data_IF_786532516590
#
_entry.id   IF_786532516590
#
_cell.length_a   1.000
_cell.length_b   1.000
_cell.length_c   1.000
_cell.angle_alpha   90.00
_cell.angle_beta   90.00
_cell.angle_gamma   90.00
#
_symmetry.space_group_name_H-M   'P 1'
#
loop_
_entity.id
_entity.type
_entity.pdbx_description
1 polymer ?
#
# COMPACT_ATOMS: atom_id res chain seq x y z
N UNK A 1 47.94 42.76 24.94
CA UNK A 1 47.76 40.89 25.12
C UNK A 1 46.17 40.79 25.37
N UNK A 2 45.73 40.36 23.83
CA UNK A 2 44.16 39.97 23.55
C UNK A 2 43.86 38.63 24.19
N UNK A 3 43.40 38.44 25.08
CA UNK A 3 42.50 37.16 25.61
C UNK A 3 41.18 36.90 24.50
N UNK A 4 41.68 35.78 23.51
CA UNK A 4 40.77 35.12 22.65
C UNK A 4 40.56 34.17 23.71
N UNK A 5 39.05 34.59 24.10
CA UNK A 5 38.21 33.04 24.68
C UNK A 5 37.46 32.96 23.59
N UNK A 6 37.71 31.65 23.15
CA UNK A 6 37.25 30.92 22.00
C UNK A 6 35.71 30.45 22.61
N UNK A 7 34.42 30.64 22.95
CA UNK A 7 33.87 30.12 23.09
C UNK A 7 33.39 28.30 21.85
N UNK A 8 33.64 27.42 22.46
CA UNK A 8 33.20 25.81 21.96
C UNK A 8 31.96 25.84 22.38
N UNK A 9 30.88 26.27 21.54
CA UNK A 9 29.63 25.83 22.00
C UNK A 9 29.66 23.84 21.31
N UNK A 10 29.93 23.12 22.36
CA UNK A 10 29.62 22.30 22.29
C UNK A 10 28.15 22.08 22.29
N UNK A 11 27.22 21.88 20.71
CA UNK A 11 25.77 21.06 21.17
C UNK A 11 26.20 19.43 21.34
N UNK A 12 26.15 19.29 22.29
CA UNK A 12 25.74 17.95 22.91
C UNK A 12 24.60 17.89 23.08
N UNK A 13 23.90 17.73 21.60
CA UNK A 13 22.42 16.58 21.08
C UNK A 13 22.50 15.77 22.13
N UNK A 14 22.72 15.71 23.42
CA UNK A 14 21.82 14.54 23.77
C UNK A 14 20.76 14.04 22.96
N UNK A 15 20.91 13.00 21.82
CA UNK A 15 19.93 12.37 21.82
C UNK A 15 18.99 11.54 23.10
N UNK A 16 18.11 12.62 23.23
CA UNK A 16 16.75 12.06 23.90
C UNK A 16 16.54 10.66 22.96
N UNK A 17 16.66 9.74 23.84
CA UNK A 17 16.99 8.14 23.29
C UNK A 17 14.95 8.05 23.04
N UNK A 18 14.37 8.28 22.08
CA UNK A 18 12.70 8.08 21.61
C UNK A 18 12.03 6.87 22.22
N UNK A 19 13.12 6.02 21.79
CA UNK A 19 12.58 4.89 22.43
C UNK A 19 13.42 4.07 23.49
N UNK A 20 12.81 3.61 24.79
CA UNK A 20 13.59 2.70 25.93
C UNK A 20 14.15 1.78 25.37
N UNK A 21 15.34 1.58 25.49
CA UNK A 21 16.16 -0.16 25.51
C UNK A 21 15.89 -1.17 26.07
N UNK A 22 14.88 -1.39 27.23
CA UNK A 22 14.77 -2.35 27.69
C UNK A 22 13.49 -1.68 27.94
N UNK A 23 12.11 -2.85 28.47
CA UNK A 23 10.86 -2.76 28.81
C UNK A 23 10.48 -3.80 29.73
N UNK A 24 10.45 -3.64 31.34
CA UNK A 24 9.84 -4.75 31.93
C UNK A 24 8.96 -5.57 31.61
N UNK A 25 8.87 -7.35 31.78
CA UNK A 25 8.00 -8.25 31.22
C UNK A 25 6.25 -7.84 31.07
N UNK A 26 6.30 -7.30 32.54
CA UNK A 26 4.83 -6.69 33.17
C UNK A 26 4.14 -5.77 31.12
N UNK A 27 4.89 -4.91 30.26
CA UNK A 27 4.54 -4.76 29.07
C UNK A 27 3.51 -5.21 27.97
N UNK A 28 4.14 -6.20 28.18
CA UNK A 28 3.61 -7.60 27.08
C UNK A 28 2.19 -7.63 27.21
N UNK A 29 1.68 -7.21 28.52
CA UNK A 29 -0.22 -7.19 28.88
C UNK A 29 -0.37 -6.10 29.13
N UNK A 30 0.50 -5.31 29.48
CA UNK A 30 -0.06 -3.62 29.82
C UNK A 30 -1.17 -3.19 29.22
N UNK A 31 -2.31 -2.43 29.63
CA UNK A 31 -3.02 -1.18 29.06
C UNK A 31 -2.08 -0.37 28.35
N UNK A 32 -2.37 0.35 27.25
CA UNK A 32 -2.03 1.76 26.76
C UNK A 32 -1.58 2.47 27.24
N UNK A 33 -2.13 2.96 28.65
CA UNK A 33 -1.77 3.97 29.66
C UNK A 33 -0.22 3.49 30.49
N UNK A 34 -0.16 2.03 30.47
CA UNK A 34 1.51 2.15 31.10
C UNK A 34 2.28 2.72 29.90
N UNK A 35 2.02 2.43 28.55
CA UNK A 35 2.87 2.80 27.61
C UNK A 35 3.40 3.96 27.33
N UNK A 36 1.86 5.15 28.36
CA UNK A 36 2.03 6.57 27.88
C UNK A 36 2.85 7.34 28.88
N UNK A 37 2.90 6.32 29.86
CA UNK A 37 3.66 6.68 31.07
C UNK A 37 4.92 6.57 30.72
N UNK A 38 5.46 5.57 29.85
CA UNK A 38 6.80 5.38 29.33
C UNK A 38 7.43 5.64 28.04
N UNK A 39 6.40 6.53 27.45
CA UNK A 39 7.02 6.36 26.10
C UNK A 39 6.89 8.48 25.80
N UNK A 40 5.61 8.96 26.63
CA UNK A 40 5.42 9.81 26.44
C UNK A 40 6.21 11.45 27.49
N UNK A 41 6.82 11.61 26.87
CA UNK A 41 8.31 12.17 27.05
C UNK A 41 8.41 13.78 26.44
N UNK A 42 8.82 14.89 26.15
CA UNK A 42 8.77 15.99 25.69
C UNK A 42 8.99 15.95 24.56
N UNK A 43 9.65 14.87 24.02
CA UNK A 43 10.00 14.74 22.23
C UNK A 43 10.00 13.45 21.75
N UNK A 44 8.78 12.49 22.72
CA UNK A 44 8.01 11.69 21.63
C UNK A 44 6.61 11.74 22.55
N UNK A 45 5.61 11.08 21.86
CA UNK A 45 4.36 10.95 22.24
C UNK A 45 4.03 9.24 21.67
N UNK A 46 3.45 8.34 22.89
CA UNK A 46 2.73 6.83 22.17
C UNK A 46 1.82 7.29 21.56
N UNK A 47 1.84 5.90 20.21
CA UNK A 47 0.26 6.29 19.65
C UNK A 47 -0.08 4.74 19.90
N UNK A 48 0.25 3.91 19.81
CA UNK A 48 -0.21 2.57 19.50
C UNK A 48 0.71 1.40 19.81
N UNK A 49 -0.09 0.60 20.03
CA UNK A 49 1.06 -1.16 20.73
C UNK A 49 0.27 -2.41 19.95
N UNK A 50 0.60 -3.17 19.31
CA UNK A 50 0.66 -4.47 19.29
C UNK A 50 1.76 -5.71 19.93
N UNK A 51 1.53 -6.59 20.64
CA UNK A 51 1.84 -7.88 20.96
C UNK A 51 1.70 -9.30 19.87
N UNK A 52 2.58 -10.14 20.18
CA UNK A 52 2.09 -11.36 19.24
C UNK A 52 1.50 -11.92 20.32
N UNK A 53 0.51 -12.84 19.81
CA UNK A 53 0.15 -13.88 20.66
C UNK A 53 0.18 -14.91 21.64
N UNK A 54 2.11 -14.97 21.85
CA UNK A 54 2.62 -15.39 22.50
C UNK A 54 3.46 -14.70 23.65
N UNK A 55 3.18 -12.75 23.21
CA UNK A 55 3.68 -12.23 24.10
C UNK A 55 5.79 -12.37 23.89
N UNK A 56 5.78 -13.00 22.65
CA UNK A 56 7.31 -12.83 22.34
C UNK A 56 7.61 -11.48 21.92
N UNK A 57 7.07 -11.02 21.08
CA UNK A 57 7.24 -9.36 19.98
C UNK A 57 6.10 -8.55 20.48
N UNK A 58 6.65 -7.15 21.04
CA UNK A 58 6.04 -6.42 21.59
C UNK A 58 6.40 -5.00 20.51
N UNK A 59 5.33 -4.59 19.95
CA UNK A 59 5.32 -3.25 18.82
C UNK A 59 4.65 -2.00 19.41
N UNK A 60 5.49 -0.79 18.90
CA UNK A 60 5.40 0.25 19.72
C UNK A 60 5.31 1.41 18.71
N UNK A 61 4.56 2.30 17.99
CA UNK A 61 4.46 3.35 17.20
C UNK A 61 4.54 4.09 18.19
N UNK A 62 5.10 5.38 18.00
CA UNK A 62 5.50 6.58 18.59
C UNK A 62 5.38 7.74 17.63
N UNK A 63 4.74 8.78 18.01
CA UNK A 63 5.39 10.71 17.40
C UNK A 63 6.65 11.13 18.09
N UNK A 64 7.46 11.85 17.36
CA UNK A 64 8.49 12.23 17.91
C UNK A 64 9.01 13.69 16.98
N UNK A 65 9.24 14.44 17.61
CA UNK A 65 9.96 15.69 17.23
C UNK A 65 11.00 15.60 16.65
N UNK A 66 11.16 16.47 15.14
CA UNK A 66 12.30 16.29 14.90
C UNK A 66 12.99 17.90 15.13
N UNK A 67 12.35 18.77 15.41
CA UNK A 67 12.94 20.00 15.48
C UNK A 67 12.56 21.01 17.08
N UNK A 68 11.44 20.47 17.28
CA UNK A 68 10.80 21.50 18.33
C UNK A 68 10.08 20.16 19.48
N UNK A 69 10.32 20.53 21.16
CA UNK A 69 9.51 19.08 21.58
C UNK A 69 8.04 19.70 21.37
N UNK A 70 7.31 18.91 21.99
CA UNK A 70 5.89 18.95 21.91
C UNK A 70 5.40 19.73 23.17
N UNK A 71 6.29 20.40 23.79
CA UNK A 71 5.62 21.57 25.09
C UNK A 71 5.54 23.23 24.00
N UNK A 72 6.33 23.06 23.02
CA UNK A 72 6.76 24.14 22.48
C UNK A 72 5.65 24.85 22.24
N UNK A 73 4.82 26.46 22.18
CA UNK A 73 4.05 26.71 21.84
C UNK A 73 3.92 27.04 19.66
N UNK A 74 4.91 26.83 19.57
CA UNK A 74 4.87 26.84 17.83
C UNK A 74 4.67 25.41 17.40
N UNK A 75 4.63 24.17 18.19
CA UNK A 75 4.08 22.64 18.08
C UNK A 75 2.34 22.53 18.41
N UNK A 76 1.77 23.88 19.38
CA UNK A 76 0.46 23.87 20.04
C UNK A 76 -0.44 24.29 18.98
N UNK A 77 0.12 24.99 17.56
CA UNK A 77 -0.43 25.97 17.21
C UNK A 77 -1.24 25.80 15.87
N UNK A 78 -1.02 24.36 15.10
CA UNK A 78 -0.62 24.34 14.30
C UNK A 78 -1.33 22.58 13.40
N UNK A 79 -3.11 23.34 13.23
CA UNK A 79 -4.37 22.26 12.49
C UNK A 79 -3.49 20.96 11.96
N UNK A 80 -2.06 21.16 10.94
CA UNK A 80 -1.85 19.87 10.34
C UNK A 80 -0.41 19.48 10.96
N UNK A 81 -1.00 18.31 11.47
CA UNK A 81 -0.11 16.84 11.59
C UNK A 81 0.92 16.36 10.34
N UNK A 82 0.94 17.51 9.58
CA UNK A 82 1.54 17.58 8.53
C UNK A 82 3.48 17.20 8.53
N UNK A 83 3.85 17.33 10.04
CA UNK A 83 5.69 17.71 10.39
C UNK A 83 5.80 16.16 11.67
N UNK A 84 4.98 15.86 11.80
CA UNK A 84 4.94 14.70 13.01
C UNK A 84 5.66 13.41 12.68
N UNK A 85 7.26 13.47 12.99
CA UNK A 85 7.99 11.71 12.46
C UNK A 85 7.26 10.71 13.24
N UNK A 86 6.48 9.60 12.60
CA UNK A 86 6.13 8.69 13.38
C UNK A 86 7.34 7.68 13.38
N UNK A 87 7.61 6.64 14.52
CA UNK A 87 8.14 5.86 14.33
C UNK A 87 8.03 4.73 14.85
N UNK A 88 8.33 3.62 14.87
CA UNK A 88 8.30 2.19 15.09
C UNK A 88 9.31 1.72 16.15
N UNK A 89 9.17 0.79 17.69
CA UNK A 89 9.73 0.55 18.12
C UNK A 89 9.76 -0.65 18.41
N UNK A 90 10.86 -1.93 18.05
CA UNK A 90 10.39 -2.98 17.88
C UNK A 90 11.30 -4.13 19.37
N UNK A 91 10.27 -4.69 19.62
CA UNK A 91 10.65 -5.31 21.13
C UNK A 91 10.77 -6.40 21.12
N UNK A 92 11.96 -7.57 21.61
CA UNK A 92 12.01 -9.17 22.06
C UNK A 92 12.05 -9.37 23.47
N UNK A 93 11.03 -10.07 23.88
CA UNK A 93 11.40 -10.94 25.15
C UNK A 93 12.27 -11.92 25.35
N UNK A 94 12.97 -11.38 26.02
CA UNK A 94 14.34 -12.21 27.14
C UNK A 94 13.39 -12.74 28.16
N UNK A 95 14.28 -13.18 29.09
CA UNK A 95 14.13 -13.97 30.15
C UNK A 95 13.38 -12.82 31.51
N UNK A 96 14.07 -11.90 31.23
CA UNK A 96 13.97 -10.85 32.92
C UNK A 96 13.23 -9.27 31.92
N UNK A 97 13.36 -9.12 30.35
CA UNK A 97 12.74 -7.95 30.25
C UNK A 97 12.30 -8.19 28.53
N UNK A 98 12.00 -7.11 27.94
CA UNK A 98 11.71 -7.18 26.60
C UNK A 98 12.54 -5.99 26.13
N UNK A 99 13.94 -6.56 25.10
CA UNK A 99 14.70 -6.10 24.64
C UNK A 99 14.85 -5.13 23.26
N UNK A 100 14.85 -3.94 23.30
CA UNK A 100 14.57 -2.94 21.71
C UNK A 100 15.38 -4.02 20.92
N UNK A 101 15.03 -4.50 19.95
CA UNK A 101 15.67 -5.23 18.72
C UNK A 101 16.77 -4.34 17.77
N UNK A 102 15.99 -2.69 17.20
CA UNK A 102 16.29 -1.75 16.47
C UNK A 102 17.63 -1.75 16.44
N UNK A 103 18.58 -2.31 15.58
CA UNK A 103 20.06 -2.19 14.85
C UNK A 103 20.45 -0.87 15.07
N UNK A 104 19.82 0.09 14.63
CA UNK A 104 19.83 1.66 13.66
C UNK A 104 18.41 2.38 14.78
N UNK A 105 19.31 3.63 14.84
CA UNK A 105 18.24 4.76 15.02
C UNK A 105 17.10 5.71 13.85
N UNK A 106 17.33 5.29 12.64
CA UNK A 106 16.63 5.51 11.59
C UNK A 106 15.19 4.41 10.93
N UNK A 107 15.22 3.56 11.88
CA UNK A 107 14.44 1.90 11.75
C UNK A 107 12.77 2.56 11.05
N UNK A 108 12.97 2.86 9.93
CA UNK A 108 11.28 2.83 9.32
C UNK A 108 11.43 3.96 10.11
N UNK A 109 12.61 5.47 10.12
CA UNK A 109 12.40 6.33 10.31
C UNK A 109 13.93 7.15 8.45
N UNK A 110 12.89 8.38 8.51
CA UNK A 110 13.96 8.68 7.13
C UNK A 110 13.70 10.21 7.44
N UNK A 111 14.93 10.74 7.68
CA UNK A 111 15.26 11.99 8.26
C UNK A 111 15.41 12.91 6.76
N UNK A 112 15.37 12.81 5.60
CA UNK A 112 15.33 13.33 4.84
C UNK A 112 13.90 13.75 4.01
N UNK A 113 13.19 12.60 4.62
CA UNK A 113 12.14 12.43 3.79
C UNK A 113 10.68 13.16 5.09
N UNK A 114 10.51 14.95 4.59
CA UNK A 114 9.76 15.77 4.87
C UNK A 114 8.61 15.52 4.66
N UNK A 115 7.24 15.04 5.43
CA UNK A 115 6.11 15.28 5.49
C UNK A 115 5.60 13.70 5.42
N UNK A 116 6.09 12.96 6.91
CA UNK A 116 5.41 11.78 7.11
C UNK A 116 4.19 12.37 7.63
N UNK A 117 3.14 11.51 7.20
CA UNK A 117 2.10 11.60 7.84
C UNK A 117 1.17 11.14 9.22
N UNK A 118 1.83 10.08 8.63
CA UNK A 118 1.54 8.89 9.57
C UNK A 118 2.14 7.50 9.42
N UNK A 119 2.48 6.62 10.40
CA UNK A 119 2.81 5.29 10.42
C UNK A 119 1.86 4.33 11.24
N UNK A 120 1.70 2.94 10.23
CA UNK A 120 1.09 2.14 11.49
C UNK A 120 1.69 0.63 11.18
N UNK A 121 1.65 -0.06 11.96
CA UNK A 121 1.49 -1.52 11.80
C UNK A 121 0.45 -2.25 11.94
N UNK A 122 0.31 -3.61 11.71
CA UNK A 122 -0.23 -4.80 12.29
C UNK A 122 0.29 -6.27 12.00
N UNK A 123 0.41 -6.55 13.29
CA UNK A 123 1.01 -7.96 13.43
C UNK A 123 0.04 -9.22 13.36
N UNK A 124 0.28 -9.84 12.86
CA UNK A 124 -0.62 -11.07 12.58
C UNK A 124 0.34 -12.78 12.80
N UNK A 125 0.57 -13.51 13.90
CA UNK A 125 1.51 -14.47 14.02
C UNK A 125 2.80 -13.97 13.64
N UNK A 126 3.54 -14.61 12.77
CA UNK A 126 4.79 -14.42 12.23
C UNK A 126 4.79 -13.34 10.87
N UNK A 127 4.21 -12.57 10.46
CA UNK A 127 3.58 -11.54 9.66
C UNK A 127 3.64 -10.11 10.05
N UNK A 128 4.36 -9.09 9.71
CA UNK A 128 4.18 -7.77 10.05
C UNK A 128 3.78 -7.28 9.09
N UNK A 129 2.89 -6.26 9.25
CA UNK A 129 2.45 -5.26 7.96
C UNK A 129 2.78 -4.43 8.48
N UNK A 130 3.67 -3.17 7.95
CA UNK A 130 3.99 -1.58 8.10
C UNK A 130 3.66 -0.95 6.84
N UNK A 131 2.49 0.16 6.88
CA UNK A 131 2.38 1.49 6.22
C UNK A 131 3.05 2.57 6.87
N UNK A 132 2.98 3.14 5.77
CA UNK A 132 4.37 5.05 6.24
C UNK A 132 3.43 6.22 4.95
N UNK A 133 2.69 6.72 5.29
CA UNK A 133 2.22 7.95 4.81
C UNK A 133 3.03 9.28 4.22
N UNK A 134 3.35 9.69 3.49
CA UNK A 134 4.02 10.89 3.15
C UNK A 134 3.35 11.82 2.31
N UNK A 135 3.17 13.22 2.68
CA UNK A 135 3.18 14.07 1.73
C UNK A 135 1.84 14.79 2.05
N UNK A 136 1.43 16.73 2.16
CA UNK A 136 -0.09 16.83 1.94
C UNK A 136 -0.96 16.46 0.61
N UNK A 137 -1.82 16.83 1.23
CA UNK A 137 -2.91 15.95 0.08
C UNK A 137 -2.72 16.37 -1.37
N UNK A 138 -2.21 17.11 -1.85
CA UNK A 138 -1.70 17.06 -3.33
C UNK A 138 -0.92 16.54 -4.17
N UNK A 139 0.24 15.68 -3.38
CA UNK A 139 0.89 15.01 -3.67
C UNK A 139 1.47 13.52 -2.70
N UNK A 140 0.97 12.50 -2.69
CA UNK A 140 0.84 11.60 -1.93
C UNK A 140 1.89 10.16 -2.10
N UNK A 141 2.76 9.85 -0.72
CA UNK A 141 2.96 8.59 -1.13
C UNK A 141 2.58 7.38 0.21
N UNK A 142 2.74 6.34 0.01
CA UNK A 142 1.57 5.25 0.97
C UNK A 142 2.80 3.94 0.47
N UNK A 143 3.76 4.04 1.70
CA UNK A 143 4.99 2.45 1.28
C UNK A 143 4.00 1.85 2.18
N UNK A 144 4.18 0.63 1.75
CA UNK A 144 3.52 -1.15 2.70
C UNK A 144 4.46 -1.57 2.41
N UNK A 145 5.06 -2.30 3.66
CA UNK A 145 6.46 -3.33 3.76
C UNK A 145 5.05 -4.77 4.63
N UNK A 146 5.39 -5.96 4.05
CA UNK A 146 5.48 -7.09 4.76
C UNK A 146 6.74 -7.63 5.28
N UNK A 147 6.78 -8.05 6.27
CA UNK A 147 8.13 -8.63 6.82
C UNK A 147 7.30 -9.76 7.05
N UNK A 148 8.47 -11.53 6.96
CA UNK A 148 7.71 -12.17 7.72
C UNK A 148 8.84 -12.62 8.51
N UNK A 149 8.74 -13.51 9.44
CA UNK A 149 9.22 -14.12 10.47
C UNK A 149 10.46 -14.92 9.97
N UNK A 150 11.07 -15.61 9.88
CA UNK A 150 12.09 -16.50 9.13
C UNK A 150 12.71 -17.36 10.71
N UNK A 151 11.97 -18.34 10.79
CA UNK A 151 12.70 -19.25 12.06
C UNK A 151 13.62 -19.81 11.97
N UNK A 152 14.15 -19.81 11.07
CA UNK A 152 15.57 -20.40 10.74
C UNK A 152 16.67 -19.88 11.11
N UNK A 153 16.50 -18.74 10.77
CA UNK A 153 17.75 -17.67 10.73
C UNK A 153 17.01 -16.43 12.00
N UNK A 154 16.00 -16.69 12.82
CA UNK A 154 15.15 -15.89 13.73
C UNK A 154 15.41 -14.46 13.49
N UNK A 155 14.38 -14.28 11.96
CA UNK A 155 14.63 -12.93 11.54
C UNK A 155 13.46 -12.25 10.88
N UNK A 156 13.29 -11.50 10.95
CA UNK A 156 12.06 -10.62 10.33
C UNK A 156 12.80 -10.22 9.02
N UNK A 157 11.95 -10.67 7.44
CA UNK A 157 12.23 -10.66 6.33
C UNK A 157 11.73 -9.48 5.46
N UNK A 158 12.03 -8.51 5.09
CA UNK A 158 10.64 -8.41 3.77
C UNK A 158 10.81 -9.11 2.47
N UNK A 159 9.29 -9.84 2.98
CA UNK A 159 8.54 -10.41 1.42
C UNK A 159 8.15 -9.57 0.27
N UNK A 160 7.19 -8.73 0.68
CA UNK A 160 6.30 -7.92 -0.27
C UNK A 160 7.25 -6.42 0.03
N UNK A 161 6.88 -5.50 -0.90
CA UNK A 161 6.67 -3.91 -0.98
C UNK A 161 5.88 -3.81 -1.71
N UNK A 162 4.93 -2.63 -1.25
CA UNK A 162 3.98 -1.73 -2.55
C UNK A 162 4.45 -0.09 -1.56
N UNK A 163 4.62 0.79 -3.22
CA UNK A 163 5.17 1.44 -3.23
C UNK A 163 3.86 2.39 -4.35
N UNK A 164 2.91 3.46 -3.55
CA UNK A 164 1.83 3.67 -4.25
C UNK A 164 2.21 5.78 -4.14
N UNK A 165 1.97 6.13 -5.51
CA UNK A 165 2.26 7.51 -5.12
C UNK A 165 1.60 8.19 -6.26
N UNK A 166 1.08 9.95 -5.53
CA UNK A 166 0.45 10.63 -6.75
C UNK A 166 1.65 11.86 -6.47
N UNK A 167 1.83 12.14 -7.60
CA UNK A 167 2.34 13.08 -8.26
C UNK A 167 1.63 15.12 -8.15
N UNK A 168 2.32 15.97 -8.47
CA UNK A 168 1.26 17.20 -8.51
C UNK A 168 0.27 17.18 -9.49
N UNK A 169 0.73 16.32 -10.47
CA UNK A 169 -0.35 16.39 -12.28
C UNK A 169 -1.26 15.42 -11.51
N UNK A 170 -1.78 14.66 -10.46
CA UNK A 170 -2.42 13.60 -9.93
C UNK A 170 -2.60 12.80 -10.58
N UNK A 171 -1.48 12.33 -11.43
CA UNK A 171 -0.97 10.75 -11.76
C UNK A 171 -0.41 9.49 -10.76
N UNK A 172 -1.25 8.78 -10.87
CA UNK A 172 -0.70 7.86 -9.92
C UNK A 172 0.05 6.91 -10.47
N UNK A 173 1.03 6.38 -9.50
CA UNK A 173 1.87 5.38 -9.63
C UNK A 173 2.18 4.39 -8.52
N UNK A 174 1.15 3.11 -8.73
CA UNK A 174 0.82 1.99 -7.67
C UNK A 174 2.67 1.05 -8.32
N UNK A 175 3.37 1.00 -7.11
CA UNK A 175 4.43 -0.23 -7.60
C UNK A 175 4.09 -1.11 -6.61
N UNK A 176 4.60 -2.78 -7.20
CA UNK A 176 4.36 -3.66 -6.46
C UNK A 176 5.52 -4.62 -6.49
N UNK A 177 6.69 -5.01 -5.08
CA UNK A 177 8.01 -5.66 -5.02
C UNK A 177 7.18 -7.00 -4.61
N UNK A 178 7.74 -7.89 -5.21
CA UNK A 178 7.64 -9.53 -4.59
C UNK A 178 8.65 -9.85 -4.38
N UNK A 179 9.85 -10.52 -3.07
CA UNK A 179 10.88 -11.15 -3.29
C UNK A 179 10.54 -12.70 -3.79
N UNK A 180 10.98 -13.18 -4.84
CA UNK A 180 10.85 -15.06 -4.84
C UNK A 180 11.96 -15.46 -3.88
N UNK A 181 13.42 -15.16 -3.37
CA UNK A 181 14.08 -15.74 -2.33
C UNK A 181 14.68 -14.75 -1.25
N UNK A 182 15.29 -14.84 -0.69
CA UNK A 182 15.76 -13.82 0.93
C UNK A 182 16.33 -12.53 0.38
N UNK A 183 15.45 -11.54 0.40
CA UNK A 183 15.49 -9.79 0.29
C UNK A 183 16.88 -9.67 1.06
N UNK A 184 17.52 -10.23 1.89
CA UNK A 184 18.64 -9.53 2.84
C UNK A 184 18.09 -8.14 3.46
N UNK A 185 16.65 -7.95 3.33
CA UNK A 185 16.11 -6.78 3.76
C UNK A 185 15.70 -7.45 5.11
N UNK A 186 15.81 -6.51 6.44
CA UNK A 186 15.91 -7.08 7.89
C UNK A 186 14.89 -6.08 8.55
N UNK A 187 13.36 -6.34 8.72
CA UNK A 187 12.75 -5.26 9.85
C UNK A 187 14.26 -4.49 10.84
N UNK A 188 15.20 -5.31 11.68
CA UNK A 188 15.61 -4.72 12.85
C UNK A 188 16.52 -3.53 12.02
N UNK A 189 17.19 -4.03 10.70
CA UNK A 189 18.30 -2.93 10.53
C UNK A 189 17.87 -2.15 9.35
N UNK A 190 15.73 -1.96 8.76
CA UNK A 190 15.32 -1.16 7.84
C UNK A 190 15.45 -0.16 8.16
N UNK A 191 16.09 0.39 6.49
CA UNK A 191 16.28 2.02 6.71
C UNK A 191 16.22 2.92 5.55
N UNK A 192 14.67 3.41 5.29
CA UNK A 192 14.02 3.74 4.48
C UNK A 192 15.16 4.60 3.60
N UNK A 193 16.34 5.29 3.73
CA UNK A 193 16.94 6.19 2.80
C UNK A 193 17.56 5.44 1.79
N UNK A 194 18.20 4.02 2.61
CA UNK A 194 19.16 3.72 2.03
C UNK A 194 18.38 2.36 1.31
N UNK A 195 17.55 1.70 1.24
CA UNK A 195 16.70 0.71 0.28
C UNK A 195 15.99 1.24 -1.30
N UNK A 196 17.47 1.01 -1.62
CA UNK A 196 16.79 1.31 -3.20
C UNK A 196 16.68 -0.01 -3.78
N UNK A 197 15.34 -0.17 -4.10
CA UNK A 197 14.47 -1.59 -4.86
C UNK A 197 15.18 -1.67 -5.90
N UNK A 198 15.44 -0.75 -6.96
CA UNK A 198 15.85 -0.60 -8.33
C UNK A 198 17.04 -1.53 -8.48
N UNK A 199 18.09 -2.00 -7.05
CA UNK A 199 18.69 -2.38 -7.09
C UNK A 199 19.04 -4.05 -7.00
N UNK A 200 17.77 -4.57 -6.96
CA UNK A 200 17.27 -5.89 -6.71
C UNK A 200 17.16 -6.68 -7.93
N UNK A 201 18.12 -7.66 -8.41
CA UNK A 201 17.74 -8.30 -9.63
C UNK A 201 16.90 -9.19 -9.95
N UNK A 202 16.04 -9.10 -11.15
CA UNK A 202 15.20 -10.14 -11.71
C UNK A 202 14.74 -11.20 -11.20
N UNK A 203 15.85 -12.06 -11.00
CA UNK A 203 15.84 -13.29 -9.83
C UNK A 203 15.53 -13.57 -8.76
N UNK A 204 15.82 -12.39 -8.25
CA UNK A 204 15.32 -12.01 -6.85
C UNK A 204 14.23 -11.41 -6.50
N UNK A 205 13.56 -10.62 -7.16
CA UNK A 205 12.50 -9.72 -7.10
C UNK A 205 11.72 -9.86 -8.71
N UNK A 206 10.12 -10.10 -8.59
CA UNK A 206 9.68 -9.62 -9.35
C UNK A 206 8.79 -8.40 -8.83
N UNK A 207 9.23 -7.27 -9.88
CA UNK A 207 8.37 -5.40 -9.71
C UNK A 207 7.63 -5.49 -10.73
N UNK A 208 6.53 -4.88 -10.26
CA UNK A 208 5.47 -4.61 -11.47
C UNK A 208 5.27 -2.86 -11.01
N UNK A 209 4.73 -2.27 -11.95
CA UNK A 209 4.18 -0.91 -11.76
C UNK A 209 3.25 -0.65 -12.73
N UNK A 210 2.37 0.28 -12.47
CA UNK A 210 0.83 0.72 -13.23
C UNK A 210 0.89 2.14 -13.14
N UNK A 211 1.28 3.18 -13.97
CA UNK A 211 1.30 4.39 -13.87
C UNK A 211 -0.21 5.40 -14.68
N UNK A 212 -1.15 5.84 -14.23
CA UNK A 212 -2.51 6.30 -14.70
C UNK A 212 -2.42 7.23 -13.88
N UNK A 213 -3.98 8.29 -14.90
CA UNK A 213 -4.38 9.26 -14.23
C UNK A 213 -5.85 8.80 -13.96
N UNK A 214 -6.38 9.32 -12.95
CA UNK A 214 -7.50 8.83 -12.46
C UNK A 214 -8.16 9.89 -13.72
N UNK A 215 -9.90 9.04 -13.91
CA UNK A 215 -10.29 9.63 -15.20
C UNK A 215 -9.76 9.38 -16.94
N UNK A 216 -8.95 9.27 -16.95
CA UNK A 216 -8.00 9.34 -18.13
C UNK A 216 -8.67 7.94 -19.08
N UNK A 217 -9.26 7.45 -19.63
CA UNK A 217 -9.25 5.78 -19.91
C UNK A 217 -8.20 5.11 -21.32
N UNK A 218 -8.02 6.49 -22.17
CA UNK A 218 -6.55 6.05 -22.81
C UNK A 218 -5.53 6.05 -22.33
N UNK A 219 -5.10 6.57 -21.52
CA UNK A 219 -3.65 6.44 -20.60
C UNK A 219 -3.50 5.85 -19.80
N UNK A 220 -4.73 4.94 -19.21
CA UNK A 220 -4.59 3.55 -18.56
C UNK A 220 -4.91 2.38 -19.54
N UNK A 221 -5.27 2.40 -20.62
CA UNK A 221 -5.54 1.59 -21.37
C UNK A 221 -4.49 1.15 -21.85
N UNK A 222 -3.27 2.02 -22.03
CA UNK A 222 -2.07 2.07 -22.69
C UNK A 222 -1.31 1.86 -22.23
N UNK A 223 -1.16 2.13 -20.46
CA UNK A 223 -0.40 1.57 -19.46
C UNK A 223 -0.50 -0.14 -18.85
N UNK A 224 -1.94 -0.46 -19.20
CA UNK A 224 -2.41 -1.67 -19.23
C UNK A 224 -1.77 -2.58 -20.33
N UNK A 225 -1.63 -2.07 -21.80
CA UNK A 225 -1.41 -2.82 -22.66
C UNK A 225 0.50 -2.72 -22.80
N UNK A 226 0.75 -1.87 -21.61
CA UNK A 226 2.90 -2.25 -21.69
C UNK A 226 3.08 -3.41 -20.05
N UNK A 227 1.90 -3.37 -19.73
CA UNK A 227 2.47 -4.35 -18.16
C UNK A 227 2.52 -5.63 -18.55
N UNK A 228 3.51 -6.13 -18.17
CA UNK A 228 3.59 -7.69 -18.41
C UNK A 228 2.79 -9.07 -18.75
N UNK A 229 2.46 -9.88 -19.88
CA UNK A 229 1.53 -10.72 -19.14
C UNK A 229 1.82 -12.33 -18.34
N UNK A 230 3.35 -12.32 -18.17
CA UNK A 230 3.60 -13.53 -17.02
C UNK A 230 3.30 -13.13 -15.63
N UNK A 231 2.84 -11.40 -15.55
CA UNK A 231 2.64 -10.93 -14.06
C UNK A 231 2.14 -9.94 -13.97
N UNK A 232 0.56 -10.96 -15.06
CA UNK A 232 -0.61 -10.43 -14.49
C UNK A 232 -1.48 -10.94 -12.98
N UNK A 233 -0.87 -11.90 -12.68
CA UNK A 233 -1.72 -12.13 -11.04
C UNK A 233 -0.83 -11.13 -10.32
N UNK A 234 -0.39 -10.19 -10.37
CA UNK A 234 0.07 -9.03 -9.58
C UNK A 234 -0.76 -7.87 -9.88
N UNK A 235 -1.95 -7.57 -10.80
CA UNK A 235 -2.48 -6.35 -11.29
C UNK A 235 -3.21 -6.23 -10.13
N UNK A 236 -3.73 -6.84 -9.21
CA UNK A 236 -4.27 -6.48 -8.43
C UNK A 236 -3.64 -5.64 -7.26
N UNK A 237 -2.33 -6.38 -7.24
CA UNK A 237 -1.35 -4.98 -6.31
C UNK A 237 -1.10 -4.27 -6.70
N UNK A 238 -1.46 -3.62 -7.52
CA UNK A 238 -1.27 -2.45 -8.68
C UNK A 238 -2.25 -1.69 -9.01
N UNK A 239 -3.33 -2.26 -9.08
CA UNK A 239 -4.94 -2.17 -9.52
C UNK A 239 -5.97 -2.61 -9.03
N UNK A 240 -6.16 -2.01 -7.75
CA UNK A 240 -7.40 -3.22 -6.75
C UNK A 240 -8.58 -2.26 -7.39
N UNK A 241 -9.74 -2.79 -6.66
CA UNK A 241 -11.30 -2.87 -6.73
C UNK A 241 -11.72 -1.33 -6.11
N UNK A 242 -10.62 -0.85 -5.06
CA UNK A 242 -10.58 0.45 -4.63
C UNK A 242 -10.04 1.82 -5.49
N UNK A 243 -9.04 1.35 -6.29
CA UNK A 243 -8.29 2.18 -7.44
C UNK A 243 -9.18 2.38 -8.32
N UNK A 244 -9.75 1.17 -8.75
CA UNK A 244 -11.09 1.43 -9.94
C UNK A 244 -12.02 2.05 -9.42
N UNK A 245 -12.77 2.31 -8.51
CA UNK A 245 -13.88 3.04 -7.68
C UNK A 245 -13.16 4.18 -7.57
N UNK A 246 -12.01 4.65 -7.49
CA UNK A 246 -11.57 5.94 -7.65
C UNK A 246 -11.13 6.48 -8.54
N UNK A 247 -10.61 5.46 -9.98
CA UNK A 247 -10.88 5.86 -11.05
C UNK A 247 -11.98 6.28 -11.81
N UNK A 248 -13.23 5.62 -11.30
CA UNK A 248 -14.40 6.05 -11.82
C UNK A 248 -15.06 6.71 -11.28
N UNK A 249 -14.96 7.12 -10.71
CA UNK A 249 -15.60 8.54 -9.47
C UNK A 249 -15.09 9.60 -10.30
N UNK A 250 -14.09 9.89 -10.79
CA UNK A 250 -13.54 10.92 -11.62
C UNK A 250 -14.43 11.29 -13.21
N UNK A 251 -15.39 12.42 -13.11
CA UNK A 251 -16.38 11.72 -13.89
C UNK A 251 -15.84 12.80 -15.17
N UNK A 252 -15.88 12.12 -16.05
CA UNK A 252 -15.52 12.81 -17.06
C UNK A 252 -16.89 13.01 -17.77
N UNK A 253 -17.39 13.90 -18.56
CA UNK A 253 -18.78 14.61 -19.29
C UNK A 253 -19.38 13.93 -19.82
N UNK A 254 -18.65 12.41 -20.47
CA UNK A 254 -19.25 11.62 -20.92
C UNK A 254 -18.08 10.16 -20.97
N UNK A 255 -18.72 8.84 -20.65
CA UNK A 255 -18.00 7.64 -20.21
C UNK A 255 -17.36 7.70 -21.70
N UNK A 256 -16.07 7.40 -22.26
CA UNK A 256 -15.32 7.30 -23.08
C UNK A 256 -15.54 5.40 -23.55
N UNK A 257 -16.94 4.92 -24.06
CA UNK A 257 -17.51 3.77 -24.31
C UNK A 257 -16.36 2.76 -24.61
N UNK A 258 -15.16 3.52 -25.52
CA UNK A 258 -14.54 2.16 -26.12
C UNK A 258 -13.40 1.95 -25.65
N UNK A 259 -12.57 2.95 -24.81
CA UNK A 259 -11.54 2.27 -23.69
C UNK A 259 -11.93 2.31 -22.41
N UNK A 260 -12.88 2.82 -22.32
CA UNK A 260 -13.75 1.75 -20.76
C UNK A 260 -14.18 0.04 -20.82
N UNK A 261 -14.84 -0.16 -21.92
CA UNK A 261 -14.95 -1.38 -22.46
C UNK A 261 -14.02 -2.44 -22.47
N UNK A 262 -12.85 -1.82 -23.34
CA UNK A 262 -11.18 -2.48 -23.29
C UNK A 262 -10.73 -2.76 -22.23
N UNK A 263 -10.86 -1.69 -21.25
CA UNK A 263 -10.05 -1.23 -20.01
C UNK A 263 -10.83 -2.80 -19.28
N UNK A 264 -12.28 -3.33 -19.10
CA UNK A 264 -13.03 -4.15 -18.66
C UNK A 264 -12.28 -5.49 -19.19
N UNK A 265 -12.19 -5.43 -20.36
CA UNK A 265 -12.20 -6.55 -21.28
C UNK A 265 -10.31 -7.16 -21.02
N UNK A 266 -9.58 -6.46 -20.62
CA UNK A 266 -7.76 -6.30 -20.38
C UNK A 266 -8.01 -6.79 -19.12
N UNK A 267 -8.83 -6.39 -18.09
CA UNK A 267 -8.54 -7.02 -16.88
C UNK A 267 -9.44 -8.62 -17.15
N UNK A 268 -10.50 -9.00 -17.19
CA UNK A 268 -10.98 -10.10 -17.68
C UNK A 268 -10.35 -11.39 -18.08
N UNK A 269 -9.29 -10.60 -19.11
CA UNK A 269 -8.10 -11.46 -19.94
C UNK A 269 -7.13 -11.92 -18.78
N UNK A 270 -7.07 -10.87 -18.04
CA UNK A 270 -5.99 -10.71 -17.06
C UNK A 270 -6.59 -11.60 -15.65
N UNK A 271 -7.68 -12.27 -15.49
CA UNK A 271 -8.84 -12.66 -14.39
C UNK A 271 -8.70 -11.68 -13.37
N UNK A 272 -8.76 -10.40 -13.29
CA UNK A 272 -8.75 -9.60 -12.16
C UNK A 272 -10.25 -9.28 -12.24
N UNK A 273 -10.90 -9.88 -11.96
CA UNK A 273 -12.86 -10.26 -12.19
C UNK A 273 -13.38 -9.27 -11.59
N UNK A 274 -13.22 -8.93 -10.74
CA UNK A 274 -14.00 -7.73 -9.83
C UNK A 274 -13.78 -6.16 -10.46
N UNK A 275 -12.55 -6.42 -10.81
CA UNK A 275 -11.84 -4.76 -11.35
C UNK A 275 -12.80 -4.80 -12.54
N UNK A 276 -12.56 -6.35 -14.05
CA UNK A 276 -13.39 -6.12 -14.74
C UNK A 276 -14.92 -6.06 -14.75
N UNK A 277 -15.21 -6.31 -13.81
CA UNK A 277 -17.18 -6.09 -13.41
C UNK A 277 -17.24 -4.58 -13.62
N UNK A 278 -16.85 -3.80 -12.66
CA UNK A 278 -17.00 -2.56 -12.55
C UNK A 278 -16.77 -1.75 -13.45
N UNK A 279 -15.93 -1.65 -14.30
CA UNK A 279 -15.74 -0.91 -15.49
C UNK A 279 -16.72 -1.53 -16.56
N UNK A 280 -17.20 -2.92 -16.84
CA UNK A 280 -17.98 -2.99 -17.68
C UNK A 280 -19.52 -2.50 -17.25
N UNK A 281 -20.18 -2.94 -16.18
CA UNK A 281 -20.83 -2.63 -15.40
C UNK A 281 -21.25 -0.66 -15.79
N UNK A 282 -20.18 -0.21 -15.30
CA UNK A 282 -20.21 1.14 -15.17
C UNK A 282 -20.21 1.61 -17.40
N UNK A 283 -20.06 0.85 -17.86
CA UNK A 283 -19.84 1.24 -19.25
C UNK A 283 -21.45 0.32 -19.70
N UNK A 284 -22.37 -0.18 -19.37
CA UNK A 284 -23.63 -0.63 -19.07
C UNK A 284 -24.65 0.43 -18.93
N UNK A 285 -23.93 1.13 -17.65
CA UNK A 285 -25.07 2.04 -16.94
C UNK A 285 -25.26 3.14 -18.33
N UNK A 286 -24.19 3.48 -18.56
CA UNK A 286 -23.91 4.50 -19.56
C UNK A 286 -24.00 4.36 -21.01
N UNK A 287 -24.23 2.93 -21.13
CA UNK A 287 -24.38 2.69 -22.70
C UNK A 287 -25.47 1.46 -22.59
N UNK A 288 -26.49 1.41 -22.09
CA UNK A 288 -27.41 0.11 -21.79
C UNK A 288 -27.67 -0.94 -23.13
N UNK A 289 -27.47 -0.76 -24.35
CA UNK A 289 -27.07 -0.96 -25.69
C UNK A 289 -25.71 -1.84 -25.90
N UNK A 290 -25.52 -0.87 -25.23
CA UNK A 290 -23.94 -1.86 -25.94
C UNK A 290 -23.73 -3.68 -25.45
N UNK A 291 -23.62 -4.23 -26.95
CA UNK A 291 -23.83 -5.34 -26.83
C UNK A 291 -22.29 -6.66 -26.66
N UNK A 292 -21.55 -5.44 -26.77
CA UNK A 292 -19.78 -6.16 -26.53
C UNK A 292 -19.83 -6.28 -24.68
N UNK A 293 -20.25 -5.04 -24.17
CA UNK A 293 -19.67 -5.19 -22.71
C UNK A 293 -20.78 -6.12 -22.51
N UNK A 294 -22.23 -6.59 -22.23
CA UNK A 294 -22.72 -7.94 -21.97
C UNK A 294 -21.96 -8.91 -22.23
N UNK A 295 -21.54 -9.42 -23.13
CA UNK A 295 -20.76 -10.43 -23.84
C UNK A 295 -18.99 -10.76 -22.75
N UNK A 296 -18.55 -9.26 -22.73
CA UNK A 296 -17.67 -9.27 -21.83
C UNK A 296 -18.05 -9.79 -19.84
N UNK A 297 -18.91 -9.30 -19.78
CA UNK A 297 -19.74 -9.50 -18.80
C UNK A 297 -19.93 -10.69 -18.13
N UNK A 298 -20.62 -11.59 -19.20
CA UNK A 298 -20.97 -12.63 -19.14
C UNK A 298 -19.58 -13.88 -19.35
N UNK A 299 -18.70 -13.40 -19.45
CA UNK A 299 -17.23 -13.69 -20.08
C UNK A 299 -16.88 -13.92 -18.34
N UNK A 300 -17.07 -13.03 -17.43
CA UNK A 300 -16.55 -12.49 -16.22
C UNK A 300 -17.27 -13.13 -15.43
N UNK A 301 -18.53 -13.34 -15.31
CA UNK A 301 -19.49 -14.36 -14.72
C UNK A 301 -19.18 -15.83 -15.19
N UNK A 302 -19.23 -15.99 -16.22
CA UNK A 302 -18.50 -17.47 -16.24
C UNK A 302 -17.03 -17.81 -15.60
N UNK A 303 -16.27 -16.97 -15.75
CA UNK A 303 -15.33 -17.24 -14.83
C UNK A 303 -14.70 -16.97 -13.61
N UNK A 304 -15.72 -16.57 -13.13
CA UNK A 304 -16.23 -16.87 -11.58
C UNK A 304 -16.75 -17.92 -11.03
N UNK A 305 -17.60 -18.87 -12.30
CA UNK A 305 -18.05 -20.20 -11.78
C UNK A 305 -19.96 -19.30 -11.40
N UNK A 306 -20.08 -18.02 -12.11
CA UNK A 306 -21.52 -17.80 -11.43
C UNK A 306 -22.37 -17.68 -12.98
N UNK A 307 -22.93 -19.51 -13.21
CA UNK A 307 -23.48 -20.10 -14.32
C UNK A 307 -25.17 -18.87 -14.36
N UNK A 308 -25.48 -18.51 -13.76
CA UNK A 308 -26.81 -18.19 -13.84
C UNK A 308 -26.69 -16.14 -14.82
N UNK A 309 -25.79 -16.06 -14.16
CA UNK A 309 -25.25 -14.28 -14.12
C UNK A 309 -24.65 -14.51 -15.68
N UNK A 310 -23.91 -15.60 -15.64
CA UNK A 310 -23.56 -15.55 -17.28
C UNK A 310 -24.47 -15.74 -18.35
N UNK A 311 -25.31 -16.67 -18.11
CA UNK A 311 -26.62 -16.79 -18.78
C UNK A 311 -26.89 -16.22 -18.88
N UNK A 312 -27.76 -14.77 -17.71
CA UNK A 312 -28.48 -13.63 -18.40
C UNK A 312 -27.79 -12.65 -18.94
N UNK A 313 -26.47 -12.53 -18.70
CA UNK A 313 -25.65 -11.60 -20.00
C UNK A 313 -25.58 -12.12 -21.34
N UNK A 314 -25.52 -13.39 -21.07
CA UNK A 314 -25.21 -13.77 -22.79
C UNK A 314 -26.29 -13.42 -23.45
N UNK A 315 -27.39 -14.02 -22.83
CA UNK A 315 -28.69 -14.00 -23.36
C UNK A 315 -29.13 -12.35 -23.62
N UNK A 316 -28.41 -11.11 -23.01
CA UNK A 316 -29.07 -9.97 -23.40
C UNK A 316 -28.14 -9.54 -24.30
N UNK A 317 -26.77 -10.21 -24.69
CA UNK A 317 -25.81 -9.53 -25.36
C UNK A 317 -26.51 -10.72 -27.02
N UNK A 318 -27.06 -11.82 -26.84
CA UNK A 318 -28.01 -12.20 -28.23
C UNK A 318 -29.18 -11.39 -28.67
N UNK A 319 -29.85 -11.33 -27.93
CA UNK A 319 -30.73 -10.03 -27.96
C UNK A 319 -30.48 -8.61 -28.90
N UNK A 320 -29.40 -8.09 -27.97
CA UNK A 320 -29.28 -6.67 -28.70
C UNK A 320 -28.26 -7.13 -30.01
N UNK A 321 -27.31 -8.00 -30.21
CA UNK A 321 -27.12 -8.79 -31.85
C UNK A 321 -28.24 -8.94 -32.83
N UNK A 322 -29.58 -9.74 -32.09
CA UNK A 322 -30.16 -9.93 -33.18
C UNK A 322 -31.35 -8.94 -33.39
N UNK A 323 -31.23 -7.26 -32.76
CA UNK A 323 -31.96 -5.98 -33.19
C UNK A 323 -31.13 -5.36 -33.93
N UNK A 324 -29.99 -6.01 -33.92
CA UNK A 324 -28.98 -5.35 -34.53
C UNK A 324 -28.87 -5.95 -36.26
N UNK A 325 -29.53 -7.25 -36.38
CA UNK A 325 -29.13 -8.14 -37.70
C UNK A 325 -28.12 -8.87 -37.57
N UNK A 326 -27.11 -8.71 -36.44
CA UNK A 326 -25.88 -9.29 -36.70
C UNK A 326 -25.67 -10.84 -35.65
N UNK A 327 -27.17 -11.76 -35.68
CA UNK A 327 -27.14 -12.98 -35.12
C UNK A 327 -25.75 -13.78 -35.78
N UNK A 328 -25.36 -13.68 -36.91
CA UNK A 328 -24.56 -13.94 -37.64
C UNK A 328 -22.97 -14.07 -37.26
N UNK A 329 -22.72 -12.86 -36.53
CA UNK A 329 -21.39 -12.84 -35.40
C UNK A 329 -21.31 -13.35 -34.02
N UNK A 330 -22.40 -13.54 -33.59
CA UNK A 330 -22.56 -14.64 -31.96
C UNK A 330 -21.49 -15.55 -32.13
N UNK A 331 -20.62 -15.61 -31.44
CA UNK A 331 -19.90 -17.04 -30.63
C UNK A 331 -20.76 -18.26 -30.66
N UNK A 332 -19.99 -19.06 -31.73
CA UNK A 332 -20.74 -20.78 -31.23
C UNK A 332 -20.62 -20.95 -29.82
N UNK A 333 -19.21 -20.29 -29.18
CA UNK A 333 -19.06 -20.97 -27.49
C UNK A 333 -20.25 -19.93 -26.91
N UNK A 334 -20.55 -18.77 -26.85
CA UNK A 334 -22.08 -18.56 -26.26
C UNK A 334 -23.04 -19.33 -26.40
N UNK A 335 -23.30 -19.00 -27.74
CA UNK A 335 -24.51 -20.29 -28.23
C UNK A 335 -24.76 -21.64 -27.44
N UNK A 336 -23.76 -22.10 -27.13
CA UNK A 336 -23.68 -23.50 -26.67
C UNK A 336 -23.70 -23.16 -25.52
N UNK A 337 -23.44 -22.07 -24.50
CA UNK A 337 -23.37 -22.23 -22.88
C UNK A 337 -24.55 -21.72 -22.41
N UNK A 338 -25.64 -21.10 -23.44
CA UNK A 338 -26.89 -20.67 -22.99
C UNK A 338 -27.88 -21.89 -23.28
N UNK A 339 -27.36 -22.91 -24.42
CA UNK A 339 -28.37 -24.54 -24.04
C UNK A 339 -28.22 -24.70 -23.41
#
# INVERSE_FOLDING_TARGET
>A
MKLLVTFILFFGCSNLIAQPRTLPLTMGVAPEQAFKKVFNTDTAHFESREASENGKWLFVSYEKTDTFNFNSPFYKNNDNRDYISVGIAFYEKQPNNYQLKFTNDNAFYCATCNNVKGQGFTLNNDTIFIRISYGPSVAWANDRFQFIYNRINNRWELSEAQIDMANDEKEITNEHIHFLSASGVYLDSYAAEYVHFENYPSEKAVRVSLTYTPGHYNALLDSLKRFPKEHYKYLSKVFSTDNAEDFLSNEEIQLPLIPANNIGYFFEQANSLDVAKQFLDHVIAAYPKREVAYYNLGDVYKKKGMKKEAIDNYNTYISLMTERNLQHKIPQSVKDYVK
#
